data_IF_413771977666
#
_entry.id   IF_413771977666
#
_cell.length_a   1.000
_cell.length_b   1.000
_cell.length_c   1.000
_cell.angle_alpha   90.00
_cell.angle_beta   90.00
_cell.angle_gamma   90.00
#
_symmetry.space_group_name_H-M   'P 1'
#
loop_
_entity.id
_entity.type
_entity.pdbx_description
1 polymer ?
#
# COMPACT_ATOMS: atom_id res chain seq x y z
N UNK A 1 23.47 -14.84 -35.30
CA UNK A 1 23.81 -16.37 -34.25
C UNK A 1 24.63 -15.57 -32.65
N UNK A 2 23.74 -15.90 -31.59
CA UNK A 2 24.38 -15.12 -30.27
C UNK A 2 23.47 -16.16 -29.33
N UNK A 3 24.23 -17.32 -28.95
CA UNK A 3 23.27 -18.45 -28.02
C UNK A 3 23.58 -17.51 -26.71
N UNK A 4 22.82 -17.01 -26.14
CA UNK A 4 22.25 -16.49 -24.41
C UNK A 4 22.05 -17.22 -23.97
N UNK A 5 22.81 -18.58 -23.54
CA UNK A 5 21.85 -19.28 -22.09
C UNK A 5 22.15 -18.51 -21.49
N UNK A 6 21.66 -17.51 -20.82
CA UNK A 6 20.95 -17.07 -19.55
C UNK A 6 20.58 -18.26 -18.63
N UNK A 7 21.71 -18.59 -17.49
CA UNK A 7 21.60 -20.04 -16.85
C UNK A 7 20.32 -19.85 -16.14
N UNK A 8 19.30 -20.90 -16.27
CA UNK A 8 18.47 -21.05 -15.40
C UNK A 8 18.23 -20.52 -14.44
N UNK A 9 19.38 -20.40 -13.21
CA UNK A 9 19.85 -19.56 -12.14
C UNK A 9 19.75 -18.26 -12.17
N UNK A 10 20.03 -17.59 -13.00
CA UNK A 10 20.12 -16.21 -13.13
C UNK A 10 18.95 -15.72 -13.47
N UNK A 11 17.93 -16.30 -14.18
CA UNK A 11 16.52 -15.98 -14.64
C UNK A 11 15.32 -16.28 -12.84
N UNK A 12 15.73 -17.20 -12.56
CA UNK A 12 15.34 -18.02 -10.91
C UNK A 12 16.24 -17.00 -10.07
N UNK A 13 17.31 -16.18 -10.03
CA UNK A 13 17.34 -15.20 -9.14
C UNK A 13 17.09 -13.85 -9.69
N UNK A 14 16.39 -13.47 -10.93
CA UNK A 14 16.03 -12.22 -11.62
C UNK A 14 14.35 -12.15 -11.16
N UNK A 15 13.93 -13.09 -10.99
CA UNK A 15 12.25 -13.95 -10.72
C UNK A 15 11.53 -13.26 -12.53
N UNK A 16 12.15 -14.06 -13.32
CA UNK A 16 12.27 -13.67 -14.92
C UNK A 16 11.55 -15.20 -15.30
N UNK A 17 10.43 -15.34 -14.69
CA UNK A 17 9.92 -16.36 -15.22
C UNK A 17 9.25 -16.59 -16.59
N UNK A 18 9.07 -15.44 -17.14
CA UNK A 18 8.91 -15.56 -18.68
C UNK A 18 9.92 -16.13 -19.76
N UNK A 19 11.19 -16.46 -19.11
CA UNK A 19 11.94 -17.06 -20.19
C UNK A 19 11.98 -18.42 -19.58
N UNK A 20 11.32 -19.22 -18.83
CA UNK A 20 10.87 -20.46 -18.76
C UNK A 20 9.66 -20.60 -20.09
N UNK A 21 8.75 -19.71 -20.16
CA UNK A 21 7.71 -19.68 -21.21
C UNK A 21 8.56 -19.67 -22.41
N UNK A 22 9.30 -18.82 -22.69
CA UNK A 22 9.86 -18.53 -24.03
C UNK A 22 10.36 -19.64 -24.28
N UNK A 23 11.37 -20.68 -23.36
CA UNK A 23 12.33 -21.79 -23.72
C UNK A 23 11.14 -22.97 -24.42
N UNK A 24 10.02 -23.13 -23.66
CA UNK A 24 9.36 -24.56 -23.43
C UNK A 24 8.57 -23.87 -25.13
N UNK A 25 8.36 -22.52 -25.23
CA UNK A 25 7.38 -22.40 -26.63
C UNK A 25 8.49 -22.57 -27.71
N UNK A 26 9.57 -22.02 -27.62
CA UNK A 26 10.37 -22.50 -28.83
C UNK A 26 10.56 -23.85 -29.19
N UNK A 27 11.13 -24.61 -27.66
CA UNK A 27 11.62 -26.02 -28.03
C UNK A 27 9.95 -26.89 -28.66
N UNK A 28 9.32 -26.24 -27.55
CA UNK A 28 7.61 -27.22 -28.21
C UNK A 28 7.24 -26.75 -29.62
N UNK A 29 7.12 -25.91 -29.93
CA UNK A 29 6.37 -25.35 -31.62
C UNK A 29 7.71 -25.91 -32.24
N UNK A 30 9.23 -26.09 -31.95
CA UNK A 30 10.13 -26.64 -33.11
C UNK A 30 10.30 -28.01 -33.07
N UNK A 31 10.38 -28.50 -31.81
CA UNK A 31 9.81 -29.86 -32.10
C UNK A 31 8.69 -30.91 -33.09
N UNK A 32 7.72 -29.67 -32.70
CA UNK A 32 6.05 -29.96 -33.22
C UNK A 32 6.29 -29.79 -34.92
N UNK A 33 7.04 -29.02 -35.31
CA UNK A 33 6.58 -28.50 -36.73
C UNK A 33 7.80 -29.58 -37.47
N UNK A 34 9.08 -29.58 -36.79
CA UNK A 34 9.70 -31.22 -37.41
C UNK A 34 8.65 -32.44 -37.22
N UNK A 35 7.80 -32.43 -36.17
CA UNK A 35 6.89 -33.81 -36.15
C UNK A 35 6.20 -33.74 -37.56
N UNK A 36 5.83 -32.42 -37.62
CA UNK A 36 4.49 -32.51 -38.49
C UNK A 36 5.13 -32.47 -40.09
N UNK A 37 6.32 -32.20 -40.05
CA UNK A 37 7.01 -32.12 -42.06
C UNK A 37 7.85 -33.55 -41.67
N UNK A 38 7.58 -34.51 -40.87
CA UNK A 38 8.22 -36.08 -40.91
C UNK A 38 6.75 -36.51 -41.04
N UNK A 39 5.59 -36.34 -40.77
CA UNK A 39 4.31 -37.09 -40.60
C UNK A 39 4.41 -36.98 -42.41
N UNK A 40 3.96 -35.31 -43.05
CA UNK A 40 3.78 -35.23 -44.52
C UNK A 40 4.45 -36.07 -45.27
N UNK A 41 6.32 -36.57 -44.83
CA UNK A 41 6.79 -36.45 -45.69
C UNK A 41 6.32 -38.38 -45.61
N UNK A 42 6.54 -38.80 -44.66
CA UNK A 42 5.93 -40.53 -44.45
C UNK A 42 4.77 -40.31 -45.08
N UNK A 43 3.69 -39.62 -45.10
CA UNK A 43 2.53 -40.12 -46.00
C UNK A 43 2.30 -40.16 -46.68
N UNK A 44 3.45 -39.14 -47.46
CA UNK A 44 3.57 -39.02 -49.09
C UNK A 44 4.77 -40.11 -50.02
N UNK A 45 5.35 -40.77 -49.05
CA UNK A 45 6.41 -41.73 -49.09
C UNK A 45 5.51 -43.31 -49.15
N UNK A 46 4.62 -43.65 -48.27
CA UNK A 46 3.80 -44.66 -47.87
C UNK A 46 2.66 -44.45 -49.07
N UNK A 47 1.90 -43.50 -49.57
CA UNK A 47 1.15 -43.59 -51.17
C UNK A 47 1.79 -43.06 -51.81
N UNK A 48 2.83 -42.59 -52.16
CA UNK A 48 3.70 -42.61 -53.21
C UNK A 48 4.47 -43.85 -54.01
N UNK A 49 4.55 -44.96 -52.86
CA UNK A 49 5.19 -46.10 -53.05
C UNK A 49 4.05 -47.31 -53.62
N UNK A 50 2.62 -46.91 -53.26
CA UNK A 50 1.13 -47.73 -53.12
C UNK A 50 0.79 -47.16 -54.80
N UNK A 51 0.87 -45.91 -55.30
CA UNK A 51 -0.33 -45.29 -56.23
C UNK A 51 0.30 -44.83 -57.08
N UNK A 52 1.68 -44.38 -56.81
CA UNK A 52 2.40 -43.40 -57.48
C UNK A 52 3.22 -41.93 -56.98
N UNK A 53 3.61 -41.32 -57.27
CA UNK A 53 4.59 -40.03 -56.86
C UNK A 53 3.56 -39.11 -56.66
N UNK A 54 2.77 -38.60 -57.52
CA UNK A 54 1.62 -37.80 -57.53
C UNK A 54 0.67 -37.51 -56.68
N UNK A 55 0.06 -39.54 -56.77
CA UNK A 55 -0.75 -39.31 -55.09
C UNK A 55 -0.08 -39.34 -53.93
N UNK A 56 1.26 -39.44 -53.96
CA UNK A 56 2.24 -39.32 -52.46
C UNK A 56 2.03 -38.18 -52.49
N UNK A 57 2.38 -37.52 -52.81
CA UNK A 57 2.90 -35.96 -52.70
C UNK A 57 1.42 -35.03 -52.54
N UNK A 58 0.26 -35.43 -53.38
CA UNK A 58 -1.04 -34.85 -52.43
C UNK A 58 -0.93 -35.19 -51.63
N UNK A 59 -0.70 -36.63 -51.37
CA UNK A 59 -1.52 -36.94 -49.78
C UNK A 59 -0.33 -36.33 -48.54
N UNK A 60 1.08 -36.42 -48.82
CA UNK A 60 1.64 -35.77 -48.11
C UNK A 60 1.63 -34.36 -47.79
N UNK A 61 1.22 -33.36 -48.93
CA UNK A 61 1.11 -32.00 -48.61
C UNK A 61 -0.62 -31.89 -47.70
N UNK A 62 -1.12 -32.74 -48.15
CA UNK A 62 -2.33 -32.42 -47.51
C UNK A 62 -2.38 -32.81 -46.14
N UNK A 63 -2.08 -33.71 -45.26
CA UNK A 63 -1.00 -34.52 -43.95
C UNK A 63 -0.45 -33.46 -43.54
N UNK A 64 0.50 -33.12 -44.07
CA UNK A 64 1.39 -31.75 -43.80
C UNK A 64 0.21 -29.94 -43.00
N UNK A 65 -0.54 -29.57 -44.08
CA UNK A 65 -1.31 -28.73 -44.23
C UNK A 65 -2.20 -28.23 -43.29
N UNK A 66 -3.26 -29.69 -42.99
CA UNK A 66 -3.94 -30.28 -42.35
C UNK A 66 -3.99 -30.45 -40.69
N UNK A 67 -2.18 -31.22 -40.57
CA UNK A 67 -1.82 -31.39 -39.23
C UNK A 67 -0.87 -30.07 -39.00
N UNK A 68 -0.74 -28.69 -39.38
CA UNK A 68 -0.81 -27.31 -39.01
C UNK A 68 -2.18 -26.78 -38.26
N UNK A 69 -3.47 -26.93 -39.04
CA UNK A 69 -4.28 -26.59 -39.08
C UNK A 69 -4.94 -26.89 -37.75
N UNK A 70 -4.78 -28.16 -37.40
CA UNK A 70 -5.38 -29.25 -36.34
C UNK A 70 -4.23 -28.68 -35.41
N UNK A 71 -3.71 -28.92 -35.32
CA UNK A 71 -2.12 -28.16 -34.25
C UNK A 71 -2.63 -27.23 -33.92
N UNK A 72 -2.84 -25.52 -34.56
CA UNK A 72 -3.46 -24.91 -34.24
C UNK A 72 -4.50 -24.48 -33.75
N UNK A 73 -5.49 -24.87 -33.97
CA UNK A 73 -7.60 -25.60 -33.21
C UNK A 73 -7.08 -26.20 -31.67
N UNK A 74 -6.03 -27.21 -31.80
CA UNK A 74 -5.43 -28.02 -30.51
C UNK A 74 -4.82 -27.07 -29.52
N UNK A 75 -4.60 -26.41 -30.16
CA UNK A 75 -3.47 -25.03 -29.33
C UNK A 75 -4.23 -23.75 -28.71
N UNK A 76 -5.11 -23.39 -29.57
CA UNK A 76 -6.66 -22.38 -29.47
C UNK A 76 -7.30 -22.80 -28.27
N UNK A 77 -8.17 -24.10 -28.63
CA UNK A 77 -9.21 -24.59 -27.57
C UNK A 77 -7.86 -24.48 -26.13
N UNK A 78 -6.61 -25.27 -26.50
CA UNK A 78 -6.16 -25.32 -24.54
C UNK A 78 -5.76 -24.13 -24.61
N UNK A 79 -5.47 -22.91 -25.09
CA UNK A 79 -5.37 -22.18 -24.57
C UNK A 79 -6.72 -21.00 -23.94
N UNK A 80 -7.55 -21.27 -24.00
CA UNK A 80 -8.78 -21.04 -23.77
C UNK A 80 -9.17 -21.68 -22.34
N UNK A 81 -8.98 -22.85 -22.54
CA UNK A 81 -9.08 -23.20 -20.78
C UNK A 81 -7.78 -23.15 -19.93
N UNK A 82 -6.45 -22.63 -20.64
CA UNK A 82 -5.08 -22.48 -19.96
C UNK A 82 -5.89 -21.07 -19.31
N UNK A 83 -6.38 -20.20 -19.91
CA UNK A 83 -6.97 -19.21 -19.58
C UNK A 83 -7.79 -18.90 -18.46
N UNK A 84 -8.69 -19.82 -18.44
CA UNK A 84 -9.90 -19.87 -17.23
C UNK A 84 -9.35 -20.41 -16.10
N UNK A 85 -8.36 -21.55 -15.97
CA UNK A 85 -7.68 -22.31 -14.69
C UNK A 85 -6.35 -21.19 -14.69
N UNK A 86 -6.19 -20.51 -15.41
CA UNK A 86 -4.92 -19.38 -14.81
C UNK A 86 -5.56 -18.29 -14.38
N UNK A 87 -6.51 -17.64 -14.10
CA UNK A 87 -7.18 -16.47 -13.15
C UNK A 87 -7.08 -16.47 -11.88
N UNK A 88 -6.22 -15.45 -11.23
CA UNK A 88 -6.06 -15.74 -10.23
C UNK A 88 -7.47 -15.41 -8.93
N UNK A 89 -7.15 -16.38 -8.10
CA UNK A 89 -8.28 -15.71 -7.05
C UNK A 89 -7.82 -14.70 -5.98
N UNK A 90 -8.38 -13.72 -5.92
CA UNK A 90 -8.24 -12.53 -4.91
C UNK A 90 -8.84 -12.77 -3.63
N UNK A 91 -9.91 -13.31 -3.64
CA UNK A 91 -10.92 -13.77 -2.20
C UNK A 91 -9.75 -15.00 -1.65
N UNK A 92 -8.80 -15.89 -2.01
CA UNK A 92 -8.18 -16.75 -1.11
C UNK A 92 -7.13 -16.44 -0.34
N UNK A 93 -6.64 -14.74 -1.04
CA UNK A 93 -5.63 -14.06 -0.36
C UNK A 93 -5.86 -13.40 0.86
N UNK A 94 -7.63 -12.93 1.36
CA UNK A 94 -7.83 -12.53 2.03
C UNK A 94 -8.11 -13.33 3.39
N UNK A 95 -8.46 -14.17 2.72
CA UNK A 95 -8.95 -15.69 4.16
C UNK A 95 -7.83 -15.98 4.96
N UNK A 96 -6.30 -15.75 4.45
CA UNK A 96 -5.14 -16.59 4.82
C UNK A 96 -4.24 -16.07 5.54
N UNK A 97 -4.69 -14.19 6.23
CA UNK A 97 -4.33 -14.46 7.60
C UNK A 97 -4.79 -15.03 9.02
N UNK A 98 -3.73 -15.53 9.36
CA UNK A 98 -4.14 -16.30 10.86
C UNK A 98 -4.12 -14.97 11.58
N UNK A 99 -5.11 -15.10 12.08
CA UNK A 99 -5.38 -14.28 13.57
C UNK A 99 -5.10 -15.39 14.55
N UNK A 100 -3.97 -15.49 14.99
CA UNK A 100 -3.73 -15.81 16.10
C UNK A 100 -4.06 -15.39 17.30
N UNK A 101 -5.35 -15.83 17.32
CA UNK A 101 -6.24 -15.09 18.41
C UNK A 101 -6.36 -16.15 19.97
N UNK A 102 -4.97 -15.92 20.74
CA UNK A 102 -4.54 -16.38 22.08
C UNK A 102 -5.63 -15.83 23.01
N UNK A 103 -6.37 -16.27 23.71
CA UNK A 103 -6.83 -16.10 24.72
C UNK A 103 -8.86 -16.11 24.82
N UNK A 104 -8.77 -17.03 25.73
CA UNK A 104 -10.14 -17.75 25.95
C UNK A 104 -11.20 -17.11 27.06
N UNK A 105 -12.37 -17.03 27.19
CA UNK A 105 -13.35 -16.92 28.47
C UNK A 105 -14.40 -15.46 28.53
N UNK A 106 -15.16 -15.55 28.30
CA UNK A 106 -16.10 -15.04 29.65
C UNK A 106 -17.29 -14.22 28.80
N UNK A 107 -18.64 -14.63 28.56
CA UNK A 107 -19.81 -13.69 29.09
C UNK A 107 -20.86 -13.19 27.99
N UNK A 108 -21.89 -13.72 27.78
CA UNK A 108 -23.09 -13.21 26.83
C UNK A 108 -23.84 -12.26 28.05
N UNK A 109 -23.92 -10.87 27.71
CA UNK A 109 -25.60 -10.49 27.82
C UNK A 109 -25.89 -8.90 26.77
N UNK A 110 -26.93 -9.60 26.13
CA UNK A 110 -27.90 -8.15 26.05
C UNK A 110 -27.63 -7.03 24.71
N UNK A 111 -28.02 -6.81 23.28
CA UNK A 111 -28.27 -5.49 22.74
C UNK A 111 -28.80 -4.26 23.17
N UNK A 112 -28.50 -3.10 22.68
CA UNK A 112 -29.45 -2.39 21.65
C UNK A 112 -28.31 -1.45 21.28
N UNK A 113 -28.11 -1.02 20.02
CA UNK A 113 -29.01 0.26 18.96
C UNK A 113 -28.98 1.31 19.04
N UNK A 114 -28.32 1.59 18.62
CA UNK A 114 -28.77 3.15 17.51
C UNK A 114 -27.75 3.80 16.67
N UNK A 115 -28.36 4.09 15.32
CA UNK A 115 -27.52 4.95 14.71
C UNK A 115 -26.11 5.20 14.19
N UNK A 116 -26.03 4.92 12.99
CA UNK A 116 -24.58 5.29 11.96
C UNK A 116 -24.49 4.20 11.11
N UNK A 117 -25.61 4.54 10.23
CA UNK A 117 -25.88 3.85 8.59
C UNK A 117 -24.46 3.88 7.77
N UNK A 118 -23.24 2.88 8.14
CA UNK A 118 -22.07 3.14 7.38
C UNK A 118 -23.26 2.58 5.32
N UNK A 119 -23.30 3.14 4.45
CA UNK A 119 -23.45 3.00 3.69
C UNK A 119 -21.77 2.73 2.95
N UNK A 120 -22.22 0.94 2.95
CA UNK A 120 -20.86 0.11 1.90
C UNK A 120 -21.09 0.74 0.77
N UNK A 121 -20.42 2.09 0.74
CA UNK A 121 -19.47 2.33 -0.55
C UNK A 121 -18.61 1.41 -1.41
N UNK A 122 -19.53 0.58 -2.41
CA UNK A 122 -18.81 -0.16 -2.91
C UNK A 122 -17.63 0.24 -3.50
N UNK A 123 -17.16 -0.20 -2.75
CA UNK A 123 -14.92 -0.11 -3.21
C UNK A 123 -15.14 -1.03 -4.25
N UNK A 124 -14.43 -0.07 -5.57
CA UNK A 124 -14.60 -0.84 -6.62
C UNK A 124 -13.61 -1.92 -6.53
N UNK A 125 -14.67 -3.13 -6.87
CA UNK A 125 -14.23 -4.10 -7.35
C UNK A 125 -13.64 -4.27 -8.64
N UNK A 126 -12.59 -4.43 -8.72
CA UNK A 126 -11.82 -5.06 -9.74
C UNK A 126 -12.18 -6.19 -9.93
N UNK A 127 -13.38 -6.18 -11.30
CA UNK A 127 -14.04 -7.10 -11.96
C UNK A 127 -13.68 -8.38 -11.15
N UNK A 128 -14.00 -8.66 -10.50
CA UNK A 128 -14.38 -10.24 -9.68
C UNK A 128 -15.23 -10.95 -10.88
N UNK A 129 -16.40 -10.42 -11.97
CA UNK A 129 -16.58 -11.13 -12.69
C UNK A 129 -16.39 -12.13 -13.22
N UNK A 130 -14.89 -11.78 -13.53
CA UNK A 130 -14.32 -12.97 -14.94
C UNK A 130 -13.75 -14.02 -14.06
N UNK A 131 -13.16 -13.84 -12.48
CA UNK A 131 -12.77 -14.70 -11.13
C UNK A 131 -13.88 -15.37 -10.88
N UNK A 132 -15.40 -14.56 -10.82
CA UNK A 132 -16.21 -15.65 -10.40
C UNK A 132 -17.03 -16.64 -11.49
N UNK A 133 -17.53 -16.27 -12.56
CA UNK A 133 -17.36 -17.20 -14.15
C UNK A 133 -16.60 -18.16 -14.20
N UNK A 134 -15.38 -18.14 -14.10
CA UNK A 134 -13.82 -19.01 -14.31
C UNK A 134 -14.37 -19.87 -13.15
N UNK A 135 -14.13 -19.19 -11.87
CA UNK A 135 -14.25 -20.38 -10.67
C UNK A 135 -15.71 -21.24 -10.95
N UNK A 136 -16.49 -20.89 -11.13
CA UNK A 136 -18.00 -21.48 -11.48
C UNK A 136 -17.80 -22.35 -12.40
N UNK A 137 -16.99 -22.15 -13.85
CA UNK A 137 -16.78 -22.75 -14.96
C UNK A 137 -15.97 -23.79 -14.69
N UNK A 138 -15.01 -23.92 -14.02
CA UNK A 138 -13.69 -24.69 -13.53
C UNK A 138 -14.66 -26.14 -13.17
N UNK A 139 -14.99 -25.23 -11.90
CA UNK A 139 -15.74 -26.49 -11.17
C UNK A 139 -16.82 -27.07 -11.92
N UNK A 140 -17.60 -26.56 -12.78
CA UNK A 140 -18.08 -27.28 -13.69
C UNK A 140 -17.75 -28.44 -14.60
N UNK A 141 -16.61 -27.72 -15.26
CA UNK A 141 -15.65 -28.50 -16.58
C UNK A 141 -15.10 -29.85 -15.64
N UNK A 142 -14.62 -29.40 -14.29
CA UNK A 142 -13.99 -30.48 -13.66
C UNK A 142 -15.09 -31.73 -12.83
N UNK A 143 -15.97 -31.04 -12.95
CA UNK A 143 -17.04 -31.95 -12.05
C UNK A 143 -17.52 -32.93 -13.22
N UNK A 144 -18.01 -32.48 -14.04
CA UNK A 144 -18.67 -33.40 -15.41
C UNK A 144 -17.60 -33.98 -16.24
N UNK A 145 -16.07 -33.45 -16.10
CA UNK A 145 -15.18 -34.21 -16.20
C UNK A 145 -15.01 -35.27 -16.06
N UNK A 146 -14.70 -35.21 -14.24
CA UNK A 146 -14.97 -36.61 -13.35
C UNK A 146 -15.42 -37.91 -13.70
N UNK A 147 -16.91 -37.38 -13.73
CA UNK A 147 -18.17 -38.33 -14.05
C UNK A 147 -18.14 -38.93 -15.54
N UNK A 148 -17.41 -38.59 -16.82
CA UNK A 148 -16.96 -38.47 -17.93
C UNK A 148 -16.26 -39.49 -18.40
N UNK A 149 -15.12 -39.79 -17.28
CA UNK A 149 -13.50 -39.96 -17.44
C UNK A 149 -13.05 -41.07 -17.78
N UNK A 150 -14.40 -42.10 -17.96
CA UNK A 150 -14.43 -43.50 -18.68
C UNK A 150 -14.69 -43.61 -20.58
N UNK A 151 -15.68 -42.44 -20.50
CA UNK A 151 -15.84 -42.58 -21.62
C UNK A 151 -14.90 -42.02 -23.12
N UNK A 152 -13.86 -40.84 -22.12
CA UNK A 152 -13.24 -39.71 -23.23
C UNK A 152 -12.20 -40.56 -24.00
N UNK A 153 -11.95 -42.04 -23.54
CA UNK A 153 -10.68 -42.44 -24.69
C UNK A 153 -11.17 -42.75 -26.14
N UNK A 154 -12.17 -43.40 -25.75
CA UNK A 154 -12.67 -44.15 -26.42
C UNK A 154 -13.60 -42.93 -28.03
N UNK A 155 -14.35 -41.95 -27.02
CA UNK A 155 -14.67 -40.81 -27.77
C UNK A 155 -13.32 -40.10 -28.73
N UNK A 156 -12.66 -39.78 -28.24
CA UNK A 156 -11.49 -39.43 -28.50
C UNK A 156 -10.53 -40.21 -29.71
N UNK A 157 -10.31 -41.43 -29.52
CA UNK A 157 -10.24 -42.87 -30.61
C UNK A 157 -11.13 -42.24 -31.87
N UNK A 158 -12.38 -42.51 -31.43
CA UNK A 158 -13.32 -42.51 -32.78
C UNK A 158 -13.28 -40.85 -33.24
N UNK A 159 -13.36 -39.82 -32.30
CA UNK A 159 -13.18 -38.41 -33.12
C UNK A 159 -11.88 -38.26 -34.35
N UNK A 160 -10.64 -38.72 -33.86
CA UNK A 160 -9.47 -38.98 -34.40
C UNK A 160 -9.88 -40.03 -35.99
N UNK A 161 -10.43 -41.18 -35.71
CA UNK A 161 -11.04 -41.67 -37.13
C UNK A 161 -11.66 -40.67 -37.91
N UNK A 162 -12.59 -39.73 -37.22
CA UNK A 162 -13.32 -39.12 -38.27
C UNK A 162 -12.47 -38.23 -38.97
N UNK A 163 -11.67 -37.76 -38.14
CA UNK A 163 -10.53 -36.91 -38.75
C UNK A 163 -9.26 -37.03 -39.78
N UNK A 164 -9.28 -38.49 -39.54
CA UNK A 164 -8.73 -39.37 -40.49
C UNK A 164 -9.32 -39.73 -42.02
N UNK A 165 -10.43 -40.14 -41.72
CA UNK A 165 -10.92 -40.31 -42.83
C UNK A 165 -11.57 -39.03 -43.58
N UNK A 166 -12.06 -38.25 -43.06
CA UNK A 166 -12.78 -36.98 -43.60
C UNK A 166 -11.74 -35.94 -44.59
N UNK A 167 -10.45 -35.97 -43.86
CA UNK A 167 -9.29 -35.07 -44.04
C UNK A 167 -7.86 -35.62 -44.10
N UNK A 168 -7.23 -36.25 -43.33
CA UNK A 168 -5.69 -36.74 -43.71
C UNK A 168 -5.59 -37.87 -44.23
N UNK A 169 -6.62 -38.34 -45.02
CA UNK A 169 -6.40 -39.71 -45.91
C UNK A 169 -5.41 -40.71 -45.95
N UNK A 170 -4.58 -40.82 -44.86
CA UNK A 170 -3.51 -41.73 -44.35
C UNK A 170 -4.22 -42.72 -43.88
N UNK A 171 -4.56 -43.78 -44.58
CA UNK A 171 -5.04 -45.33 -43.96
C UNK A 171 -4.53 -46.03 -42.91
N UNK A 172 -2.87 -45.85 -42.72
CA UNK A 172 -2.00 -46.84 -42.51
C UNK A 172 -2.05 -46.23 -40.79
N UNK A 173 -1.83 -44.76 -40.39
CA UNK A 173 -1.35 -43.97 -39.36
C UNK A 173 -1.97 -42.74 -38.99
N UNK A 174 -3.03 -42.48 -39.93
CA UNK A 174 -3.40 -41.03 -40.08
C UNK A 174 -4.63 -40.81 -38.62
N UNK A 175 -5.14 -41.85 -38.55
CA UNK A 175 -5.70 -41.85 -37.21
C UNK A 175 -4.89 -41.36 -35.82
N UNK A 176 -3.59 -42.41 -36.01
CA UNK A 176 -2.42 -42.07 -34.32
C UNK A 176 -2.37 -40.91 -34.60
N UNK A 177 -1.77 -40.04 -36.02
CA UNK A 177 -1.22 -38.66 -35.88
C UNK A 177 -2.10 -37.90 -35.47
N UNK A 178 -3.82 -37.62 -35.68
CA UNK A 178 -4.16 -37.15 -35.28
C UNK A 178 -4.65 -36.92 -33.42
N UNK A 179 -4.57 -38.02 -33.04
CA UNK A 179 -4.79 -38.25 -31.64
C UNK A 179 -3.85 -37.76 -30.93
N UNK A 180 -2.31 -38.11 -31.40
CA UNK A 180 -0.92 -37.10 -31.08
C UNK A 180 -0.67 -35.75 -31.20
N UNK A 181 -1.24 -35.31 -32.61
CA UNK A 181 -1.45 -33.70 -32.98
C UNK A 181 -2.66 -33.10 -31.44
N UNK A 182 -3.94 -33.73 -31.39
CA UNK A 182 -4.81 -33.13 -29.92
C UNK A 182 -3.86 -33.44 -28.53
N UNK A 183 -3.06 -34.42 -27.95
CA UNK A 183 -2.76 -35.01 -26.79
C UNK A 183 -0.95 -34.45 -26.56
N UNK A 184 -0.94 -33.30 -27.75
CA UNK A 184 0.54 -32.58 -27.61
C UNK A 184 -0.25 -30.72 -27.56
N UNK A 185 -0.88 -30.51 -28.70
CA UNK A 185 -1.03 -29.29 -28.68
C UNK A 185 -1.89 -28.41 -27.93
N UNK A 186 -3.40 -29.49 -27.22
CA UNK A 186 -4.20 -29.28 -26.31
C UNK A 186 -3.35 -28.74 -25.52
N UNK A 187 -2.90 -29.71 -24.35
CA UNK A 187 -1.96 -29.63 -23.18
C UNK A 187 -0.91 -28.78 -23.32
N UNK A 188 -0.04 -28.39 -24.20
CA UNK A 188 0.73 -27.51 -24.82
C UNK A 188 0.25 -25.98 -24.92
N UNK A 189 -1.21 -25.45 -25.46
CA UNK A 189 -1.45 -24.25 -25.40
C UNK A 189 -2.44 -24.14 -24.07
N UNK A 190 -2.90 -25.21 -23.49
CA UNK A 190 -3.34 -24.72 -21.86
C UNK A 190 -2.03 -24.59 -21.31
N UNK A 191 -0.89 -25.39 -20.90
CA UNK A 191 0.04 -25.00 -19.64
C UNK A 191 0.73 -23.39 -20.83
N UNK A 192 0.87 -23.04 -21.70
CA UNK A 192 1.29 -21.90 -22.50
C UNK A 192 0.19 -20.47 -21.84
N UNK A 193 -0.89 -20.35 -21.73
CA UNK A 193 -1.86 -20.02 -21.43
C UNK A 193 -1.82 -19.93 -20.17
N UNK A 194 -2.11 -20.95 -19.16
CA UNK A 194 -2.21 -20.71 -17.42
C UNK A 194 -1.13 -20.07 -17.13
N UNK A 195 0.21 -20.49 -17.33
CA UNK A 195 1.73 -19.21 -17.09
C UNK A 195 1.74 -18.21 -17.02
N UNK A 196 1.53 -17.71 -18.59
CA UNK A 196 0.46 -16.13 -18.62
C UNK A 196 0.25 -15.27 -18.27
N UNK A 197 -1.65 -16.21 -17.97
CA UNK A 197 -2.05 -15.74 -17.37
C UNK A 197 -1.87 -15.41 -15.60
N UNK A 198 -1.67 -16.57 -15.02
CA UNK A 198 -1.04 -16.47 -13.50
C UNK A 198 0.29 -15.39 -13.43
N UNK A 199 0.81 -15.28 -14.28
CA UNK A 199 2.36 -14.90 -14.42
C UNK A 199 1.93 -13.15 -14.67
N UNK A 200 1.67 -12.86 -15.75
CA UNK A 200 1.29 -11.26 -16.47
C UNK A 200 -0.14 -10.80 -15.98
N UNK A 201 -1.58 -11.73 -15.44
CA UNK A 201 -2.47 -10.86 -14.94
C UNK A 201 -2.08 -10.83 -13.66
N UNK A 202 -1.64 -11.55 -12.95
CA UNK A 202 -1.29 -11.15 -11.26
C UNK A 202 -0.62 -9.79 -11.27
N UNK A 203 0.73 -9.72 -11.85
CA UNK A 203 1.36 -8.46 -12.41
C UNK A 203 0.46 -7.11 -12.84
N UNK A 204 -0.51 -7.51 -13.05
CA UNK A 204 -1.57 -6.27 -13.66
C UNK A 204 -2.32 -5.82 -12.73
N UNK A 205 -2.82 -7.13 -11.90
CA UNK A 205 -3.74 -6.74 -10.59
C UNK A 205 -3.03 -6.16 -10.00
N UNK A 206 -1.67 -6.47 -9.37
CA UNK A 206 -0.74 -5.92 -8.04
C UNK A 206 -0.31 -4.63 -8.74
N UNK A 207 0.13 -4.50 -10.04
CA UNK A 207 0.66 -2.82 -10.46
C UNK A 207 -0.38 -1.89 -9.89
N UNK A 208 -2.05 -2.51 -10.77
CA UNK A 208 -3.13 -1.64 -10.76
C UNK A 208 -3.66 -1.08 -9.19
N UNK A 209 -3.28 -1.78 -8.22
CA UNK A 209 -3.76 -1.68 -6.76
C UNK A 209 -2.47 -1.60 -6.03
N UNK A 210 -1.44 -1.15 -6.44
CA UNK A 210 -0.28 -0.53 -5.85
C UNK A 210 -0.52 0.74 -5.91
N UNK A 211 -0.22 1.20 -4.43
CA UNK A 211 -0.72 2.94 -4.38
C UNK A 211 0.18 3.97 -4.69
N UNK A 212 0.02 4.58 -5.66
CA UNK A 212 0.94 5.65 -6.12
C UNK A 212 2.01 6.26 -4.95
N UNK A 213 2.87 5.89 -5.90
CA UNK A 213 4.75 5.87 -4.78
C UNK A 213 5.30 7.40 -4.70
N UNK A 214 4.87 8.44 -5.73
CA UNK A 214 4.42 9.90 -5.70
C UNK A 214 3.61 9.90 -4.69
N UNK A 215 2.65 9.79 -4.84
CA UNK A 215 1.56 10.32 -3.48
C UNK A 215 1.86 9.72 -2.43
N UNK A 216 2.26 8.71 -2.10
CA UNK A 216 2.84 8.17 -1.23
C UNK A 216 4.03 8.73 -0.17
N UNK A 217 4.90 9.53 -1.13
CA UNK A 217 5.73 10.38 -0.72
C UNK A 217 5.92 11.69 -0.37
N UNK A 218 4.72 11.89 -0.88
CA UNK A 218 3.91 13.57 -0.82
C UNK A 218 3.37 13.91 0.16
N UNK A 219 2.48 12.80 0.66
CA UNK A 219 2.24 12.27 2.25
C UNK A 219 2.53 12.28 3.20
N UNK A 220 3.50 11.37 3.32
CA UNK A 220 4.64 11.08 4.61
C UNK A 220 5.52 11.67 4.90
N UNK A 221 6.35 13.24 3.55
CA UNK A 221 7.25 13.83 4.06
C UNK A 221 6.64 14.91 4.36
N UNK A 222 5.44 15.38 3.97
CA UNK A 222 4.77 16.84 4.73
C UNK A 222 4.44 16.56 5.91
N UNK A 223 5.38 17.06 7.06
CA UNK A 223 5.37 17.51 8.18
C UNK A 223 3.74 17.63 8.81
N UNK A 224 3.96 16.88 9.87
CA UNK A 224 2.35 16.94 10.77
C UNK A 224 2.69 18.61 11.68
N UNK A 225 1.87 19.38 11.68
CA UNK A 225 1.43 20.80 12.17
C UNK A 225 0.50 20.67 13.61
N UNK A 226 0.85 20.82 14.56
CA UNK A 226 -0.07 21.14 15.64
C UNK A 226 -0.84 21.84 15.24
N UNK A 227 -2.13 22.39 15.42
CA UNK A 227 -2.80 23.62 15.35
C UNK A 227 -2.37 24.55 16.44
N UNK A 228 -2.58 26.07 16.23
CA UNK A 228 -2.20 26.88 17.37
C UNK A 228 -2.51 26.39 18.98
N UNK A 229 -4.34 25.85 19.02
CA UNK A 229 -4.39 24.83 20.05
C UNK A 229 -3.75 23.59 21.13
N UNK A 230 -2.83 23.30 20.27
CA UNK A 230 -1.87 21.72 20.23
C UNK A 230 -3.27 20.39 20.59
N UNK A 231 -4.45 20.71 20.14
CA UNK A 231 -5.26 19.76 20.49
C UNK A 231 -6.03 19.06 18.93
N UNK A 232 -5.30 19.52 17.59
CA UNK A 232 -5.18 18.80 16.47
C UNK A 232 -4.40 18.86 15.97
N UNK A 233 -4.73 18.73 14.39
CA UNK A 233 -3.46 18.76 13.16
C UNK A 233 -3.55 19.59 12.49
N UNK A 234 -2.94 20.55 11.78
CA UNK A 234 -3.53 21.39 10.49
C UNK A 234 -3.48 21.12 9.75
N UNK A 235 -4.77 21.38 8.88
CA UNK A 235 -4.56 20.80 7.18
C UNK A 235 -3.34 21.17 6.16
N UNK A 236 -3.58 20.11 4.80
CA UNK A 236 -2.64 20.35 4.63
C UNK A 236 -2.20 22.04 3.54
N UNK A 237 -1.84 22.73 3.44
CA UNK A 237 -1.31 24.12 2.72
C UNK A 237 -1.20 24.30 1.67
N UNK A 238 -0.23 22.95 1.25
CA UNK A 238 0.21 22.71 -0.22
C UNK A 238 -1.17 22.03 -1.29
N UNK A 239 -0.80 22.06 -2.18
CA UNK A 239 -2.48 21.77 -3.18
C UNK A 239 -1.82 19.91 -3.46
N UNK A 240 -0.46 19.76 -3.94
CA UNK A 240 -0.02 18.72 -3.97
C UNK A 240 -0.15 17.38 -2.83
N UNK A 241 -0.27 18.28 -1.64
CA UNK A 241 -0.09 17.39 -0.10
C UNK A 241 -1.60 17.27 -0.22
N UNK A 242 -2.86 18.08 -0.12
CA UNK A 242 -4.09 17.98 -0.39
C UNK A 242 -4.57 16.84 -1.27
N UNK A 243 -3.95 16.64 -2.84
CA UNK A 243 -4.35 15.58 -3.73
C UNK A 243 -3.40 14.00 -3.46
N UNK A 244 -2.36 14.44 -2.77
CA UNK A 244 -1.72 13.25 -2.28
C UNK A 244 -2.93 12.41 -1.06
N UNK A 245 -3.37 13.10 0.01
CA UNK A 245 -3.59 13.05 1.07
C UNK A 245 -4.96 12.41 0.69
N UNK A 246 -5.69 12.88 -0.57
CA UNK A 246 -7.63 12.57 -1.04
C UNK A 246 -6.73 10.80 -1.64
N UNK A 247 -6.13 10.58 -2.09
CA UNK A 247 -5.38 9.52 -3.26
C UNK A 247 -4.73 8.33 -1.97
N UNK A 248 -4.52 8.95 -1.37
CA UNK A 248 -3.94 7.87 0.00
C UNK A 248 -4.72 7.44 0.68
N UNK A 249 -5.76 8.19 1.16
CA UNK A 249 -7.27 8.15 2.14
C UNK A 249 -7.89 7.16 1.26
N UNK A 250 -8.21 7.37 -0.04
CA UNK A 250 -8.73 6.31 -0.93
C UNK A 250 -8.92 4.87 -0.82
N UNK A 251 -7.74 4.91 -1.00
CA UNK A 251 -6.42 3.35 -0.55
C UNK A 251 -7.19 3.06 0.58
N UNK A 252 -6.99 1.73 0.15
CA UNK A 252 -8.20 0.46 1.45
C UNK A 252 -6.67 0.80 2.43
N UNK A 253 -7.03 0.30 3.77
CA UNK A 253 -5.89 0.59 4.48
C UNK A 253 -5.22 -1.13 4.55
N UNK A 254 -6.17 -2.20 3.97
CA UNK A 254 -5.47 -3.60 3.70
C UNK A 254 -4.64 -3.68 2.46
N UNK A 255 -4.36 -2.69 1.99
CA UNK A 255 -3.57 -3.28 0.42
C UNK A 255 -2.56 -2.48 1.00
N UNK A 256 -1.98 -1.39 1.80
CA UNK A 256 -0.89 -0.67 2.37
C UNK A 256 -0.11 -1.97 3.13
N UNK A 257 0.60 -2.32 2.76
CA UNK A 257 2.03 -3.36 3.35
C UNK A 257 3.06 -3.13 4.22
N UNK A 258 3.78 -1.79 3.42
CA UNK A 258 4.87 -1.21 3.96
C UNK A 258 5.08 0.00 4.88
N UNK A 259 5.95 0.07 5.86
CA UNK A 259 5.67 0.75 7.04
C UNK A 259 5.05 2.28 6.39
N UNK A 260 6.26 2.76 5.50
CA UNK A 260 5.90 4.25 4.52
C UNK A 260 4.73 4.42 4.06
N UNK A 261 4.37 3.16 3.70
CA UNK A 261 2.52 3.63 3.06
C UNK A 261 1.82 3.51 4.26
N UNK A 262 1.83 2.63 5.26
CA UNK A 262 0.91 3.09 6.47
C UNK A 262 1.45 4.23 7.17
N UNK A 263 2.39 4.92 7.14
CA UNK A 263 2.83 5.92 7.70
C UNK A 263 2.42 6.98 6.98
N UNK A 264 2.01 6.90 5.29
CA UNK A 264 1.47 8.11 4.65
C UNK A 264 -0.36 8.18 5.27
N UNK A 265 -0.53 6.90 5.02
CA UNK A 265 -2.20 7.18 5.19
C UNK A 265 -2.04 7.67 6.48
N UNK A 266 -1.89 7.19 7.74
CA UNK A 266 -1.87 7.99 8.80
C UNK A 266 -1.53 9.40 8.98
N UNK A 267 -0.87 10.00 8.38
CA UNK A 267 0.25 11.55 7.96
C UNK A 267 -1.30 11.99 7.54
N UNK A 268 -2.54 11.45 6.21
CA UNK A 268 -3.27 11.95 5.93
C UNK A 268 -4.43 11.62 6.78
N UNK A 269 -4.86 10.58 7.38
CA UNK A 269 -5.95 10.56 8.13
C UNK A 269 -5.85 11.67 9.29
N UNK A 270 -4.54 11.62 9.93
CA UNK A 270 -4.12 13.03 10.90
C UNK A 270 -4.74 14.66 10.47
N UNK A 271 -4.37 15.06 9.27
CA UNK A 271 -4.51 16.07 8.46
C UNK A 271 -6.15 16.41 7.99
N UNK A 272 -6.28 14.94 7.98
CA UNK A 272 -8.44 14.93 7.59
C UNK A 272 -9.02 15.08 9.41
N UNK A 273 -8.21 15.04 10.26
CA UNK A 273 -8.73 15.22 11.71
C UNK A 273 -9.41 14.16 12.13
N UNK A 274 -8.89 13.05 11.80
CA UNK A 274 -8.55 11.97 11.86
C UNK A 274 -7.48 11.45 13.10
N UNK A 275 -7.72 11.63 14.07
CA UNK A 275 -6.35 11.61 14.84
C UNK A 275 -6.40 9.94 15.50
N UNK A 276 -7.68 9.29 15.97
CA UNK A 276 -7.90 8.10 16.50
C UNK A 276 -7.02 7.11 15.45
N UNK A 277 -7.21 7.34 13.87
CA UNK A 277 -7.05 6.40 13.24
C UNK A 277 -5.40 6.73 12.42
N UNK A 278 -4.89 7.64 12.87
CA UNK A 278 -3.50 8.53 12.69
C UNK A 278 -3.01 7.60 13.29
N UNK A 279 -3.30 7.30 15.10
CA UNK A 279 -2.30 6.87 16.12
C UNK A 279 -2.41 5.44 15.48
N UNK A 280 -3.39 4.78 15.51
CA UNK A 280 -3.29 3.46 15.30
C UNK A 280 -2.65 2.91 14.16
N UNK A 281 -2.74 3.94 12.97
CA UNK A 281 -1.67 3.72 11.22
C UNK A 281 -0.23 3.85 12.20
N UNK A 282 0.39 4.87 12.42
CA UNK A 282 1.39 5.43 12.87
C UNK A 282 2.04 4.27 13.84
N UNK A 283 1.24 3.70 15.01
CA UNK A 283 1.95 2.45 15.60
C UNK A 283 1.49 1.54 14.39
N UNK A 284 0.76 0.91 13.85
CA UNK A 284 1.29 -0.01 13.00
C UNK A 284 2.65 0.14 11.94
N UNK A 285 3.21 1.54 11.69
CA UNK A 285 4.22 1.45 11.10
C UNK A 285 5.58 1.17 11.88
N UNK A 286 5.27 1.62 13.04
CA UNK A 286 6.47 2.02 13.89
C UNK A 286 6.61 0.22 14.04
N UNK A 287 5.80 -0.68 14.22
CA UNK A 287 5.33 -2.05 14.71
C UNK A 287 6.91 -2.91 13.97
N UNK A 288 6.42 -2.51 12.09
CA UNK A 288 7.04 -3.38 11.04
C UNK A 288 8.42 -2.23 10.83
N UNK A 289 8.65 -1.40 11.31
CA UNK A 289 9.67 -0.51 11.26
C UNK A 289 10.38 0.39 12.74
N UNK A 290 10.77 -0.32 13.88
CA UNK A 290 10.95 0.42 15.33
C UNK A 290 11.58 1.98 15.28
N UNK A 291 12.96 1.51 14.24
CA UNK A 291 13.92 2.24 14.24
C UNK A 291 13.83 3.60 13.24
N UNK A 292 12.76 4.10 12.92
CA UNK A 292 12.11 5.33 12.04
C UNK A 292 11.86 6.16 13.19
N UNK A 293 12.81 6.65 13.08
CA UNK A 293 12.97 8.04 14.12
C UNK A 293 11.90 9.12 13.19
N UNK A 294 11.61 9.31 11.57
CA UNK A 294 10.92 10.27 11.34
C UNK A 294 9.16 9.79 11.47
N UNK A 295 8.42 8.32 11.63
CA UNK A 295 7.49 7.95 11.93
C UNK A 295 7.45 8.41 13.61
N UNK A 296 8.88 7.77 14.66
CA UNK A 296 8.57 8.55 16.40
C UNK A 296 7.95 9.76 16.20
N UNK A 297 8.96 10.61 15.57
CA UNK A 297 8.37 11.98 15.85
C UNK A 297 6.88 12.52 15.48
N UNK A 298 6.22 11.65 14.16
CA UNK A 298 5.00 12.11 14.10
C UNK A 298 3.78 11.48 14.97
N UNK A 299 4.18 10.32 15.23
CA UNK A 299 3.28 9.50 16.05
C UNK A 299 3.53 10.35 17.97
N UNK A 300 4.44 10.92 18.09
CA UNK A 300 4.45 11.64 19.32
C UNK A 300 3.62 13.13 18.76
N UNK A 301 3.47 13.60 17.73
CA UNK A 301 2.97 14.93 17.25
C UNK A 301 1.58 14.29 17.65
N UNK A 302 0.91 12.84 17.19
CA UNK A 302 -0.56 12.84 17.22
C UNK A 302 -0.86 12.56 18.56
N UNK A 303 0.17 11.60 19.54
CA UNK A 303 0.15 11.84 20.83
C UNK A 303 -0.19 12.89 21.78
N UNK A 304 0.71 14.07 21.26
CA UNK A 304 0.24 15.04 22.03
C UNK A 304 -1.07 16.07 21.72
N UNK A 305 -1.44 15.99 20.32
CA UNK A 305 -2.69 16.23 19.97
C UNK A 305 -3.54 15.12 20.79
N UNK A 306 -3.91 14.26 21.00
CA UNK A 306 -4.86 13.25 21.70
C UNK A 306 -4.15 13.44 23.40
N UNK A 307 -3.30 14.29 23.94
CA UNK A 307 -3.51 14.78 25.15
C UNK A 307 -2.70 13.53 25.86
N UNK A 308 -1.83 12.44 25.28
CA UNK A 308 -1.70 11.51 25.74
C UNK A 308 0.25 12.13 25.96
N UNK A 309 0.75 13.03 26.69
CA UNK A 309 1.46 13.74 26.95
C UNK A 309 3.06 12.66 27.36
N UNK A 310 2.42 11.47 27.74
CA UNK A 310 3.60 11.09 28.64
C UNK A 310 3.62 10.07 27.88
N UNK A 311 3.10 9.56 26.71
CA UNK A 311 3.83 8.56 25.58
C UNK A 311 4.37 9.02 24.38
N UNK A 312 4.02 10.76 24.06
CA UNK A 312 4.88 11.27 23.16
C UNK A 312 6.35 11.55 23.70
N UNK A 313 6.56 12.18 25.16
CA UNK A 313 8.10 12.07 25.76
C UNK A 313 8.33 10.98 25.48
N UNK A 314 7.86 9.72 26.04
CA UNK A 314 8.25 8.26 25.87
C UNK A 314 9.64 8.39 24.38
N UNK A 315 8.26 8.77 23.44
CA UNK A 315 8.80 8.35 22.36
C UNK A 315 9.91 9.44 21.76
N UNK A 316 10.01 10.82 22.00
CA UNK A 316 11.09 11.70 22.06
C UNK A 316 11.81 11.68 23.06
N UNK A 317 12.55 10.51 23.76
CA UNK A 317 13.22 10.40 24.74
C UNK A 317 14.66 9.69 24.00
N UNK A 318 14.36 9.84 22.82
CA UNK A 318 15.34 8.83 21.88
C UNK A 318 15.56 9.58 20.51
N UNK A 319 15.07 10.71 20.41
CA UNK A 319 15.06 11.67 19.39
C UNK A 319 15.35 13.04 19.78
N UNK A 320 16.64 13.61 19.02
CA UNK A 320 17.32 15.10 19.12
C UNK A 320 15.94 15.83 19.35
N UNK A 321 16.01 16.71 20.31
CA UNK A 321 15.40 17.65 21.25
C UNK A 321 14.61 18.80 19.69
N UNK A 322 13.66 18.97 20.08
CA UNK A 322 12.70 19.72 18.69
C UNK A 322 11.63 20.44 19.03
N UNK A 323 11.23 20.93 18.79
CA UNK A 323 10.06 22.23 19.15
C UNK A 323 8.70 21.66 19.78
N UNK A 324 8.64 20.42 19.13
CA UNK A 324 7.39 19.61 20.01
C UNK A 324 7.94 19.37 21.50
N UNK A 325 9.50 18.76 21.95
CA UNK A 325 9.49 18.75 22.97
C UNK A 325 9.75 20.10 24.33
N UNK A 326 9.65 21.01 23.88
CA UNK A 326 9.44 22.65 24.19
C UNK A 326 8.08 22.61 24.73
N UNK A 327 7.42 22.39 23.73
CA UNK A 327 5.99 22.26 24.10
C UNK A 327 5.48 20.96 25.05
N UNK A 328 5.72 19.72 24.79
CA UNK A 328 5.46 18.84 26.32
C UNK A 328 6.26 18.90 27.31
N UNK A 329 7.35 19.54 27.30
CA UNK A 329 7.74 20.15 28.29
C UNK A 329 6.51 21.07 29.18
N UNK A 330 6.12 21.93 28.39
CA UNK A 330 5.11 23.18 29.23
C UNK A 330 4.10 22.19 29.92
N UNK A 331 3.65 21.00 29.51
CA UNK A 331 2.70 20.17 30.55
C UNK A 331 3.27 19.16 31.56
N UNK A 332 4.15 18.91 31.55
CA UNK A 332 5.71 18.51 32.95
C UNK A 332 5.23 19.10 34.22
N UNK A 333 5.23 18.94 35.07
CA UNK A 333 4.90 19.27 36.63
C UNK A 333 5.62 20.45 37.00
N UNK A 334 5.64 21.25 36.97
CA UNK A 334 6.70 22.76 38.01
C UNK A 334 7.29 22.54 39.08
N UNK A 335 8.50 22.23 39.52
CA UNK A 335 9.19 23.36 38.24
C UNK A 335 10.02 22.83 37.22
N UNK A 336 10.10 21.67 37.40
CA UNK A 336 10.81 20.79 35.88
C UNK A 336 10.30 21.07 34.55
N UNK A 337 9.06 21.34 34.19
CA UNK A 337 8.31 21.24 33.31
C UNK A 337 8.89 22.92 32.35
N UNK A 338 9.04 23.88 32.86
CA UNK A 338 9.10 25.03 32.24
C UNK A 338 10.69 24.93 32.34
N UNK A 339 11.36 24.72 33.18
CA UNK A 339 12.80 24.57 33.16
C UNK A 339 13.26 23.87 32.17
N UNK A 340 13.07 22.41 31.67
CA UNK A 340 13.51 21.89 30.64
C UNK A 340 13.00 22.43 29.39
N UNK A 341 11.77 23.05 29.53
CA UNK A 341 11.17 23.92 28.25
C UNK A 341 12.11 24.91 27.36
N UNK A 342 12.70 25.83 28.61
CA UNK A 342 13.37 26.64 28.91
C UNK A 342 14.77 26.48 28.28
N UNK A 343 15.19 25.27 29.02
CA UNK A 343 16.72 24.80 28.47
C UNK A 343 16.75 24.28 27.05
N UNK A 344 15.22 23.69 26.47
CA UNK A 344 15.50 23.41 25.20
C UNK A 344 15.44 24.32 23.85
N UNK A 345 14.24 25.46 24.59
CA UNK A 345 13.99 26.50 23.64
C UNK A 345 15.18 27.57 23.73
N UNK A 346 15.98 27.32 24.33
CA UNK A 346 17.11 28.81 24.12
C UNK A 346 18.86 27.69 23.39
N UNK A 347 18.29 26.49 23.62
CA UNK A 347 18.99 26.06 22.61
C UNK A 347 18.77 25.99 20.96
N UNK A 348 17.57 25.53 21.47
CA UNK A 348 16.92 25.41 19.07
C UNK A 348 17.20 26.85 18.97
N UNK A 349 16.69 27.69 19.71
CA UNK A 349 16.95 29.67 19.41
C UNK A 349 18.28 29.39 18.91
N UNK A 350 19.29 29.12 19.17
CA UNK A 350 20.94 29.48 18.81
C UNK A 350 20.94 28.50 17.09
N UNK A 351 19.99 28.17 16.53
CA UNK A 351 20.14 27.22 15.43
C UNK A 351 19.94 28.07 14.26
N UNK A 352 20.28 27.87 13.33
CA UNK A 352 20.16 28.66 12.34
C UNK A 352 18.77 28.61 11.75
N UNK A 353 17.84 29.76 11.38
CA UNK A 353 16.16 29.44 11.33
C UNK A 353 15.45 29.45 12.16
N UNK A 354 15.62 29.13 13.46
CA UNK A 354 14.99 28.89 14.62
C UNK A 354 14.35 30.49 15.11
N UNK A 355 14.86 31.66 14.97
CA UNK A 355 14.84 32.64 15.16
C UNK A 355 13.29 32.98 14.96
N UNK A 356 12.70 32.66 13.74
CA UNK A 356 11.65 33.33 13.29
C UNK A 356 10.35 32.29 13.27
N UNK A 357 10.75 31.21 13.88
CA UNK A 357 9.57 29.94 14.52
C UNK A 357 8.66 31.01 15.19
N UNK A 358 7.39 31.00 14.90
CA UNK A 358 6.84 31.47 15.51
C UNK A 358 5.93 30.84 17.12
N UNK A 359 5.70 29.61 16.01
CA UNK A 359 4.71 28.63 17.21
C UNK A 359 6.19 28.47 18.97
N UNK A 360 7.78 28.38 18.48
CA UNK A 360 8.49 27.96 19.20
C UNK A 360 8.31 29.39 20.38
N UNK A 361 8.91 30.40 19.75
CA UNK A 361 8.79 31.79 20.45
C UNK A 361 7.14 31.82 21.28
N UNK A 362 6.09 31.26 20.73
CA UNK A 362 4.88 31.34 21.54
C UNK A 362 5.35 30.71 23.04
N UNK A 363 5.78 29.07 22.78
CA UNK A 363 6.12 28.05 23.66
C UNK A 363 6.99 28.66 25.05
N UNK A 364 8.14 29.44 24.25
CA UNK A 364 9.10 29.88 25.13
C UNK A 364 8.42 30.96 26.08
N UNK A 365 7.38 31.86 25.30
CA UNK A 365 7.15 32.85 26.37
C UNK A 365 5.91 32.35 27.89
N UNK A 366 5.17 31.33 27.18
CA UNK A 366 4.46 30.21 28.30
C UNK A 366 5.82 29.66 29.09
N UNK A 367 6.40 29.26 28.70
CA UNK A 367 7.55 28.74 29.41
C UNK A 367 8.42 29.77 30.81
N UNK A 368 8.39 30.96 30.46
CA UNK A 368 8.61 31.98 31.21
C UNK A 368 7.48 32.82 31.98
N UNK A 369 6.18 32.51 31.48
CA UNK A 369 5.12 32.82 32.18
C UNK A 369 5.10 31.55 33.52
N UNK A 370 5.19 30.68 32.78
CA UNK A 370 5.03 29.43 34.08
C UNK A 370 6.39 29.98 35.06
N UNK A 371 7.83 30.48 34.69
CA UNK A 371 8.51 30.37 35.87
C UNK A 371 8.15 31.57 36.34
N UNK A 372 7.59 32.95 36.05
CA UNK A 372 7.19 33.99 36.50
C UNK A 372 5.99 33.69 37.36
N UNK A 373 5.59 32.54 37.13
CA UNK A 373 4.10 32.60 37.94
C UNK A 373 4.35 31.99 39.36
N UNK A 374 5.46 31.00 39.23
CA UNK A 374 5.90 29.69 40.30
C UNK A 374 6.66 30.97 40.86
N UNK A 375 7.56 32.11 40.54
CA UNK A 375 8.62 32.65 41.12
C UNK A 375 7.61 33.41 42.40
N UNK A 376 6.51 34.01 42.01
CA UNK A 376 5.43 34.72 42.31
C UNK A 376 4.81 33.95 43.49
N UNK A 377 5.01 33.04 43.36
CA UNK A 377 4.43 32.20 44.57
C UNK A 377 5.21 31.66 45.24
N UNK A 378 6.41 31.33 45.32
CA UNK A 378 7.35 30.97 45.93
C UNK A 378 8.33 32.40 46.61
N UNK A 379 8.00 33.58 46.76
CA UNK A 379 7.94 34.56 47.19
C UNK A 379 9.53 35.31 46.42
N UNK A 380 9.82 35.46 45.20
CA UNK A 380 10.69 35.33 43.65
C UNK A 380 10.89 37.39 44.57
N UNK A 381 12.46 37.79 44.78
CA UNK A 381 12.40 39.02 44.59
C UNK A 381 11.89 39.80 43.38
N UNK A 382 11.22 41.36 43.43
CA UNK A 382 10.92 42.18 42.33
C UNK A 382 12.00 42.28 41.66
N UNK A 383 12.75 41.66 41.72
CA UNK A 383 14.27 41.82 40.58
C UNK A 383 14.15 40.79 39.66
N UNK A 384 13.74 39.55 40.26
CA UNK A 384 13.90 38.44 39.84
C UNK A 384 12.42 38.24 38.72
N UNK A 385 11.29 38.82 39.41
CA UNK A 385 10.14 39.13 38.78
C UNK A 385 10.34 40.01 37.30
N UNK A 386 10.94 41.06 37.48
CA UNK A 386 11.22 42.02 36.46
C UNK A 386 11.76 41.84 35.70
N UNK A 387 13.53 40.46 35.68
CA UNK A 387 14.17 40.03 34.64
C UNK A 387 13.13 38.76 34.20
N UNK A 388 12.57 37.86 34.56
CA UNK A 388 11.30 37.29 33.83
C UNK A 388 10.25 37.44 33.02
N UNK A 389 9.77 39.19 33.54
CA UNK A 389 8.56 39.72 32.95
C UNK A 389 9.42 39.92 31.13
N UNK A 390 10.45 40.92 31.89
CA UNK A 390 11.66 41.06 30.17
C UNK A 390 11.74 39.87 29.19
N UNK A 391 11.73 38.42 29.58
CA UNK A 391 12.17 37.74 28.86
C UNK A 391 10.70 37.45 28.43
N UNK A 392 9.57 37.48 28.49
CA UNK A 392 8.42 37.71 28.31
C UNK A 392 7.83 37.80 27.36
N UNK A 393 8.20 39.47 27.54
CA UNK A 393 7.62 40.84 26.38
C UNK A 393 8.81 40.72 25.55
N UNK A 394 9.63 40.31 25.50
CA UNK A 394 10.50 39.70 24.75
C UNK A 394 10.40 38.46 23.63
N UNK A 395 10.13 37.45 23.92
CA UNK A 395 9.00 36.35 23.04
C UNK A 395 7.96 36.66 22.69
N UNK A 396 7.02 37.19 23.22
CA UNK A 396 5.44 37.65 22.70
C UNK A 396 5.81 38.46 21.83
N UNK A 397 6.64 39.77 21.39
CA UNK A 397 7.48 40.45 20.53
C UNK A 397 7.86 39.84 19.23
N UNK A 398 8.79 38.56 19.72
CA UNK A 398 9.37 37.92 18.57
C UNK A 398 8.33 37.09 18.17
N UNK A 399 7.63 36.74 18.73
CA UNK A 399 6.26 35.84 17.66
C UNK A 399 5.31 36.48 17.20
N UNK A 400 5.17 37.64 17.42
CA UNK A 400 4.35 39.04 16.92
C UNK A 400 4.79 39.13 15.54
N UNK A 401 6.41 39.37 16.09
CA UNK A 401 6.98 40.04 14.76
C UNK A 401 7.05 38.42 13.46
N UNK A 402 7.29 37.57 13.74
CA UNK A 402 7.89 35.90 12.99
C UNK A 402 6.31 35.81 12.71
N UNK A 403 5.06 36.17 13.40
CA UNK A 403 4.01 35.69 12.61
C UNK A 403 2.68 36.26 13.14
N UNK A 404 2.18 37.89 12.73
CA UNK A 404 1.29 38.47 13.21
C UNK A 404 -0.22 38.06 13.78
N UNK A 405 -0.45 36.55 13.28
CA UNK A 405 -1.28 35.52 13.26
C UNK A 405 -1.44 35.42 15.09
N UNK A 406 0.06 35.20 16.00
CA UNK A 406 -0.39 34.42 16.89
C UNK A 406 -0.95 35.71 17.96
N UNK A 407 -1.02 36.52 17.97
CA UNK A 407 -2.01 38.27 18.71
C UNK A 407 -2.85 37.64 19.48
N UNK A 408 -3.67 36.21 18.80
CA UNK A 408 -4.81 36.62 19.29
C UNK A 408 -4.83 34.91 19.98
N UNK A 409 -3.71 34.21 20.16
CA UNK A 409 -3.42 33.11 21.11
C UNK A 409 -2.57 33.76 21.97
N UNK A 410 -2.10 34.52 21.99
CA UNK A 410 -1.07 35.18 22.89
C UNK A 410 -1.84 36.05 23.70
N UNK A 411 -2.73 37.13 23.38
CA UNK A 411 -4.17 37.38 24.27
C UNK A 411 -4.91 36.14 25.11
N UNK A 412 -5.19 35.31 24.52
CA UNK A 412 -6.03 34.79 25.43
C UNK A 412 -5.25 33.69 26.32
N UNK A 413 -4.10 33.74 26.44
CA UNK A 413 -3.01 32.83 27.41
C UNK A 413 -2.83 34.09 28.23
N UNK A 414 -2.82 35.20 28.15
CA UNK A 414 -2.19 36.35 29.28
C UNK A 414 -3.70 36.95 29.88
N UNK A 415 -4.58 36.91 29.12
CA UNK A 415 -6.41 37.09 29.98
C UNK A 415 -7.46 35.64 29.30
N UNK A 416 -6.89 34.98 30.17
CA UNK A 416 -7.70 33.82 29.71
C UNK A 416 -9.33 33.71 29.98
N UNK A 417 -10.56 32.81 29.83
CA UNK A 417 -11.32 33.41 30.21
C UNK A 417 -11.70 32.17 31.40
N UNK A 418 -12.81 32.34 32.27
CA UNK A 418 -13.09 31.83 33.26
C UNK A 418 -13.07 30.16 32.89
N UNK A 419 -12.52 29.75 33.57
CA UNK A 419 -11.83 28.05 33.54
C UNK A 419 -11.03 27.64 32.16
N UNK A 420 -10.55 28.24 31.46
CA UNK A 420 -9.45 28.08 30.49
C UNK A 420 -8.41 27.24 30.78
N UNK A 421 -8.00 25.90 30.63
CA UNK A 421 -7.30 25.08 30.93
C UNK A 421 -5.35 25.59 30.78
N UNK A 422 -4.76 26.77 29.41
CA UNK A 422 -3.83 27.20 29.58
C UNK A 422 -3.93 29.06 29.81
N UNK A 423 -3.19 28.56 31.00
CA UNK A 423 -2.96 30.35 31.51
C UNK A 423 -1.49 30.81 32.33
N UNK A 424 -1.06 30.56 30.96
CA UNK A 424 0.89 30.48 30.89
C UNK A 424 1.28 32.21 31.57
N UNK A 425 0.69 32.89 30.61
CA UNK A 425 0.97 34.06 30.72
C UNK A 425 0.11 35.10 31.88
N UNK A 426 -0.98 34.90 32.43
CA UNK A 426 -1.87 35.45 33.47
C UNK A 426 -1.26 35.66 34.46
N UNK A 427 0.24 35.28 35.08
CA UNK A 427 0.89 35.72 36.46
C UNK A 427 1.32 37.23 36.31
N UNK A 428 1.22 38.22 34.84
CA UNK A 428 1.65 39.41 34.20
C UNK A 428 0.17 40.11 34.50
N UNK A 429 0.24 41.70 35.13
CA UNK A 429 -1.29 42.28 35.54
C UNK A 429 -1.72 42.60 34.24
N UNK A 430 -3.16 42.50 34.21
CA UNK A 430 -4.39 42.31 33.19
C UNK A 430 -4.18 43.85 32.23
N UNK A 431 -3.69 44.80 33.85
CA UNK A 431 -2.82 46.41 32.67
C UNK A 431 -1.40 46.20 32.51
N UNK A 432 -0.87 45.55 32.24
CA UNK A 432 0.98 45.30 31.25
C UNK A 432 0.71 46.40 30.54
N UNK A 433 1.57 47.14 30.51
CA UNK A 433 1.61 48.45 29.65
C UNK A 433 2.62 47.73 28.30
N UNK A 434 3.11 46.69 28.45
CA UNK A 434 3.99 46.22 27.12
C UNK A 434 2.59 45.59 26.74
N UNK A 435 2.42 44.77 27.24
CA UNK A 435 1.59 43.32 26.72
C UNK A 435 0.16 44.36 25.92
N UNK A 436 -0.53 45.54 26.64
CA UNK A 436 -1.64 46.10 25.90
C UNK A 436 -0.99 46.76 24.69
N UNK A 437 0.26 47.27 24.65
CA UNK A 437 0.93 47.68 23.46
C UNK A 437 0.74 46.64 22.50
N UNK A 438 1.64 45.32 22.92
CA UNK A 438 1.86 44.54 21.67
C UNK A 438 0.57 43.72 20.99
N UNK A 439 -0.30 43.30 22.36
CA UNK A 439 -1.46 42.55 21.92
C UNK A 439 -3.17 43.47 21.26
N UNK A 440 -2.46 45.00 21.23
CA UNK A 440 -3.87 45.69 20.61
C UNK A 440 -4.10 45.40 19.78
N UNK A 441 -5.34 45.41 19.52
CA UNK A 441 -6.53 44.81 18.23
C UNK A 441 -5.92 45.86 17.04
#
# INVERSE_FOLDING_TARGET
MATRDESWSAAFKAGNFAIIADWFSRYFFAIAIFAVVSAGIAAGVDIGTKNGFVAGLGTGLRVFALSLLFAAACTACGWILGLLFGVPRTLDRAQNTPVTATGDNGSAVANAAAAGGQTRTPTSRVNTNLEDISDWLTKTIVGVGLTQLFVVPEALWRAAGIANTGGFGWSTHGQLLALVLFLYFMPGGFWLSYVATRTSLTRLFDAFSAPDEQKITEAVHAELRLDPSAKGIAPATQDVVKEADRVVLATPRDSLSTPRQIAAWAAAAARSGNLLQAQAGFEDALRLDPTNNEVKQQLATIYTALGKVSEANRLMSTLPNSDLGVLNALYEPRPRGFQRAISIGEELLKQKNQEGNANLRVWMACAYGQQHAFQKSTGGSSQELAATREKIISEVENAIKADPTTKDLLRSLWQPEPGAEDTDLESLPPNDSDLMRLLAK
#
